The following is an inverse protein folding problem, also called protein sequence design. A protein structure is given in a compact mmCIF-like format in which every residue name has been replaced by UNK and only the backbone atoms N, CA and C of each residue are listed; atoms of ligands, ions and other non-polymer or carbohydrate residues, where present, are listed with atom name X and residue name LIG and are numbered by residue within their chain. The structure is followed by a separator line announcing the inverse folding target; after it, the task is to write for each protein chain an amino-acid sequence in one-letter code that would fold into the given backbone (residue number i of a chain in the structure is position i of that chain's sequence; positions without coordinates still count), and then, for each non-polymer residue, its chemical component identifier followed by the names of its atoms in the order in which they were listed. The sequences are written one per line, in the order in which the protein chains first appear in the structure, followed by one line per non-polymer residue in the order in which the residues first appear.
data_IF_033109210437
#
_entry.id   IF_033109210437
#
_cell.length_a   1.000
_cell.length_b   1.000
_cell.length_c   1.000
_cell.angle_alpha   90.00
_cell.angle_beta   90.00
_cell.angle_gamma   90.00
#
_symmetry.space_group_name_H-M   'P 1'
#
loop_
_entity.id
_entity.type
_entity.pdbx_description
1 polymer ?
#
# COMPACT_ATOMS: atom_id res chain seq x y z
N UNK A 1 26.54 23.40 30.57
CA UNK A 1 26.25 22.03 29.35
C UNK A 1 25.18 21.29 29.77
N UNK A 2 23.88 21.06 29.01
CA UNK A 2 22.76 20.59 29.21
C UNK A 2 23.03 19.43 27.99
N UNK A 3 24.24 18.17 28.55
CA UNK A 3 24.04 17.25 27.70
C UNK A 3 22.65 15.97 27.87
N UNK A 4 21.45 16.47 28.07
CA UNK A 4 20.72 15.15 28.58
C UNK A 4 19.22 15.49 27.97
N UNK A 5 18.98 16.34 27.02
CA UNK A 5 17.89 15.92 26.09
C UNK A 5 17.38 15.54 24.52
N UNK A 6 19.11 15.40 24.12
CA UNK A 6 19.35 15.01 22.76
C UNK A 6 18.76 13.18 22.67
N UNK A 7 19.27 12.53 23.83
CA UNK A 7 18.57 11.15 23.88
C UNK A 7 17.67 10.06 23.10
N UNK A 8 16.77 10.93 24.39
CA UNK A 8 15.09 10.66 24.27
C UNK A 8 14.05 10.68 23.13
N UNK A 9 14.78 11.89 22.29
CA UNK A 9 14.21 12.18 20.70
C UNK A 9 14.71 10.95 19.48
N UNK A 10 15.73 10.63 20.05
CA UNK A 10 16.92 9.77 18.71
C UNK A 10 16.10 8.54 18.46
N UNK A 11 15.56 7.63 19.61
CA UNK A 11 15.08 6.54 19.82
C UNK A 11 13.54 6.28 19.06
N UNK A 12 12.50 7.00 19.42
CA UNK A 12 11.51 7.39 18.52
C UNK A 12 11.59 7.54 17.14
N UNK A 13 12.32 8.45 16.42
CA UNK A 13 12.88 8.65 15.58
C UNK A 13 13.47 7.24 14.73
N UNK A 14 14.25 6.85 15.27
CA UNK A 14 15.23 5.71 14.55
C UNK A 14 13.90 4.43 14.50
N UNK A 15 12.93 3.87 14.89
CA UNK A 15 11.91 3.05 14.93
C UNK A 15 10.95 3.35 13.36
N UNK A 16 10.72 4.26 13.52
CA UNK A 16 9.90 5.07 12.19
C UNK A 16 10.95 5.27 11.15
N UNK A 17 11.69 5.27 11.23
CA UNK A 17 13.50 5.35 10.14
C UNK A 17 13.70 3.94 9.99
N UNK A 18 13.59 3.00 10.64
CA UNK A 18 13.85 1.48 9.88
C UNK A 18 12.66 1.28 9.25
N UNK A 19 11.00 1.63 9.59
CA UNK A 19 10.00 0.88 9.45
C UNK A 19 9.88 2.01 7.45
N UNK A 20 10.50 3.01 7.59
CA UNK A 20 10.33 3.98 6.41
C UNK A 20 11.47 2.89 5.43
N UNK A 21 12.66 2.39 5.79
CA UNK A 21 13.51 2.05 5.06
C UNK A 21 13.14 0.78 4.78
N UNK A 22 12.49 -0.34 5.29
CA UNK A 22 11.67 -1.32 5.42
C UNK A 22 10.76 -1.10 4.07
N UNK A 23 9.80 -0.23 4.37
CA UNK A 23 8.73 0.31 3.12
C UNK A 23 9.51 0.78 1.72
N UNK A 24 10.79 1.24 2.17
CA UNK A 24 11.30 2.06 0.91
C UNK A 24 11.66 0.58 -0.02
N UNK A 25 12.41 0.09 0.60
CA UNK A 25 13.38 -1.44 0.02
C UNK A 25 11.84 -2.41 -0.46
N UNK A 26 10.88 -2.49 0.08
CA UNK A 26 10.07 -3.20 -0.62
C UNK A 26 9.16 -2.71 -1.38
N UNK A 27 9.35 -1.19 -1.81
CA UNK A 27 8.21 -0.64 -2.76
C UNK A 27 7.98 -1.53 -3.73
N UNK A 28 9.01 -1.60 -4.85
CA UNK A 28 9.48 -2.02 -6.28
C UNK A 28 8.11 -3.34 -5.94
N UNK A 29 8.92 -4.02 -5.21
CA UNK A 29 7.61 -5.47 -5.41
C UNK A 29 6.81 -5.85 -4.99
N UNK A 30 6.10 -4.36 -4.22
CA UNK A 30 4.72 -4.66 -3.31
C UNK A 30 4.28 -4.23 -4.58
N UNK A 31 4.62 -3.18 -5.22
CA UNK A 31 3.42 -2.43 -6.09
C UNK A 31 4.31 -3.41 -7.69
N UNK A 32 4.52 -4.06 -7.90
CA UNK A 32 5.18 -5.24 -8.70
C UNK A 32 3.62 -6.51 -8.18
N UNK A 33 3.61 -6.80 -7.15
CA UNK A 33 2.46 -7.62 -6.77
C UNK A 33 0.91 -6.74 -6.93
N UNK A 34 0.72 -5.99 -6.35
CA UNK A 34 -0.25 -5.05 -6.83
C UNK A 34 -0.80 -5.05 -7.89
N UNK A 35 -0.10 -5.10 -8.75
CA UNK A 35 -0.47 -5.42 -10.59
C UNK A 35 -0.58 -6.80 -10.86
N UNK A 36 0.06 -7.11 -10.55
CA UNK A 36 -0.38 -9.04 -10.39
C UNK A 36 -1.36 -9.77 -9.73
N UNK A 37 -2.44 -9.20 -8.43
CA UNK A 37 -2.80 -9.41 -7.97
C UNK A 37 -3.98 -8.70 -8.72
N UNK A 38 -3.91 -7.46 -9.24
CA UNK A 38 -5.17 -6.53 -9.46
C UNK A 38 -5.67 -7.78 -10.95
N UNK A 39 -4.66 -7.66 -11.61
CA UNK A 39 -4.97 -8.50 -13.25
C UNK A 39 -5.51 -10.15 -12.49
N UNK A 40 -5.01 -10.97 -11.77
CA UNK A 40 -5.78 -12.05 -11.01
C UNK A 40 -7.18 -11.82 -10.96
N UNK A 41 -7.51 -10.89 -9.89
CA UNK A 41 -8.24 -10.36 -9.14
C UNK A 41 -9.62 -10.14 -10.56
N UNK A 42 -9.09 -9.21 -11.28
CA UNK A 42 -10.11 -9.10 -13.15
C UNK A 42 -10.27 -9.84 -13.27
N UNK A 43 -9.51 -11.34 -13.63
CA UNK A 43 -10.02 -12.45 -14.48
C UNK A 43 -10.55 -12.96 -13.42
N UNK A 44 -10.60 -13.25 -12.03
CA UNK A 44 -11.48 -14.08 -11.51
C UNK A 44 -12.87 -13.68 -11.50
N UNK A 45 -12.96 -12.59 -11.07
CA UNK A 45 -14.19 -11.71 -11.05
C UNK A 45 -14.79 -11.22 -12.37
N UNK A 46 -14.29 -11.22 -13.06
CA UNK A 46 -14.75 -9.98 -14.58
C UNK A 46 -14.69 -10.63 -15.69
N UNK A 47 -14.00 -12.13 -15.58
CA UNK A 47 -13.93 -12.86 -16.73
C UNK A 47 -14.25 -14.33 -16.11
N UNK A 48 -15.41 -14.82 -15.29
CA UNK A 48 -15.22 -15.81 -14.65
C UNK A 48 -16.00 -17.39 -15.92
N UNK A 49 -15.91 -16.62 -17.15
CA UNK A 49 -16.14 -17.98 -18.29
C UNK A 49 -14.85 -18.30 -18.72
N UNK A 50 -13.59 -17.61 -18.43
CA UNK A 50 -12.29 -17.48 -18.65
C UNK A 50 -12.45 -17.39 -20.59
N UNK A 51 -13.38 -16.46 -20.65
CA UNK A 51 -13.31 -16.30 -22.55
C UNK A 51 -11.86 -15.59 -22.66
N UNK A 52 -11.31 -16.44 -23.99
CA UNK A 52 -9.52 -15.90 -24.13
C UNK A 52 -9.93 -14.51 -25.52
N UNK A 53 -10.22 -13.64 -25.06
CA UNK A 53 -9.76 -12.05 -26.54
C UNK A 53 -8.82 -11.80 -26.31
N UNK A 54 -8.68 -11.20 -27.08
CA UNK A 54 -7.24 -9.95 -27.87
C UNK A 54 -6.56 -9.72 -26.40
N UNK A 55 -7.57 -8.60 -25.94
CA UNK A 55 -7.65 -7.91 -24.73
C UNK A 55 -6.71 -9.05 -23.59
N UNK A 56 -7.60 -10.04 -23.39
CA UNK A 56 -7.22 -10.98 -22.17
C UNK A 56 -5.84 -11.49 -22.69
N UNK A 57 -5.30 -12.05 -23.30
CA UNK A 57 -4.17 -12.61 -24.05
C UNK A 57 -2.91 -11.28 -23.98
N UNK A 58 -3.44 -10.10 -24.43
CA UNK A 58 -2.51 -9.14 -23.81
C UNK A 58 -1.85 -8.26 -22.93
N UNK A 59 -3.21 -8.69 -21.72
CA UNK A 59 -3.18 -8.58 -20.15
C UNK A 59 -2.59 -10.04 -19.60
N UNK A 60 -2.57 -11.12 -20.31
CA UNK A 60 -1.83 -12.12 -19.71
C UNK A 60 -0.44 -11.97 -19.82
N UNK A 61 0.19 -11.61 -21.23
CA UNK A 61 1.52 -11.63 -21.70
C UNK A 61 2.04 -10.58 -21.57
N UNK A 62 1.71 -9.44 -20.99
CA UNK A 62 2.67 -8.21 -20.37
C UNK A 62 3.32 -8.43 -19.34
N UNK A 63 4.61 -8.13 -19.98
CA UNK A 63 5.86 -8.64 -18.76
C UNK A 63 6.13 -6.99 -18.56
N UNK A 64 6.55 -5.83 -19.27
CA UNK A 64 6.15 -4.43 -19.05
C UNK A 64 5.39 -3.82 -18.33
N UNK A 65 5.02 -3.53 -16.60
CA UNK A 65 4.31 -2.81 -16.76
C UNK A 65 4.76 -1.37 -15.57
N UNK A 66 4.32 -0.18 -16.30
CA UNK A 66 4.35 1.26 -15.96
C UNK A 66 4.26 1.21 -13.99
N UNK A 67 4.84 0.21 -13.29
CA UNK A 67 4.72 0.62 -12.02
C UNK A 67 4.82 2.28 -11.32
N UNK A 68 5.62 3.36 -11.47
CA UNK A 68 5.47 4.41 -11.20
C UNK A 68 4.36 5.16 -10.93
N UNK A 69 3.49 4.90 -11.70
CA UNK A 69 1.63 4.97 -11.62
C UNK A 69 1.33 5.05 -10.32
N UNK A 70 1.80 3.52 -9.32
CA UNK A 70 1.16 3.51 -8.07
C UNK A 70 2.16 4.45 -7.48
N UNK A 71 3.15 4.82 -7.46
CA UNK A 71 3.91 5.39 -6.37
C UNK A 71 3.25 6.40 -5.23
N UNK A 72 2.55 7.14 -5.71
CA UNK A 72 1.52 8.23 -4.61
C UNK A 72 0.05 6.70 -4.16
N UNK A 73 0.10 6.22 -4.45
CA UNK A 73 -0.76 5.27 -3.60
C UNK A 73 0.08 4.07 -3.02
N UNK A 74 0.75 4.29 -3.08
CA UNK A 74 2.02 3.17 -2.47
C UNK A 74 2.85 4.02 -0.87
N UNK A 75 2.81 5.12 -1.12
CA UNK A 75 3.09 6.29 -0.34
C UNK A 75 2.12 6.65 1.13
N UNK A 76 0.60 6.75 0.15
CA UNK A 76 -0.51 6.94 0.94
C UNK A 76 -0.84 5.40 1.67
N UNK A 77 -0.93 4.42 1.17
CA UNK A 77 -0.78 2.66 2.30
C UNK A 77 0.18 3.22 3.16
N UNK A 78 1.72 3.35 2.81
CA UNK A 78 2.64 3.22 4.16
C UNK A 78 2.42 4.33 5.01
N UNK A 79 2.18 5.95 4.60
CA UNK A 79 1.56 6.83 5.36
C UNK A 79 0.34 6.28 6.79
N UNK A 80 -0.27 5.89 6.16
CA UNK A 80 -1.94 5.36 6.87
C UNK A 80 -1.52 4.41 7.72
N UNK A 81 -0.22 3.20 7.32
CA UNK A 81 0.11 2.26 8.16
C UNK A 81 0.65 2.45 9.42
N UNK A 82 2.03 3.42 9.03
CA UNK A 82 2.32 4.61 10.38
C UNK A 82 1.62 5.21 11.15
N UNK A 83 0.61 5.65 10.55
CA UNK A 83 -0.26 6.71 11.51
C UNK A 83 -0.99 5.48 11.63
N UNK A 84 -1.25 4.36 11.63
CA UNK A 84 -2.66 3.68 12.30
C UNK A 84 -1.67 3.02 13.71
N UNK A 85 -0.73 2.77 13.65
CA UNK A 85 0.44 2.72 14.60
C UNK A 85 1.17 3.55 15.35
N UNK A 86 0.76 4.71 15.32
CA UNK A 86 1.31 5.88 16.19
C UNK A 86 1.30 5.75 17.80
N UNK A 87 0.19 5.33 18.23
CA UNK A 87 0.01 5.11 19.20
C UNK A 87 0.58 3.54 20.25
N UNK A 88 0.78 2.73 19.33
CA UNK A 88 1.33 1.31 19.95
C UNK A 88 2.83 1.77 19.07
N UNK A 89 3.33 2.26 20.00
CA UNK A 89 5.19 2.01 19.29
C UNK A 89 5.42 0.77 19.32
N UNK A 90 6.13 0.90 18.31
CA UNK A 90 6.40 -0.77 17.67
C UNK A 90 7.46 -1.61 18.58
N UNK A 91 6.99 -2.43 19.43
CA UNK A 91 7.33 -3.21 20.82
C UNK A 91 8.52 -3.70 20.03
N UNK A 92 9.77 -3.37 20.57
CA UNK A 92 10.88 -4.20 20.63
C UNK A 92 10.49 -5.73 21.20
N UNK A 93 10.74 -6.56 20.22
CA UNK A 93 10.57 -7.92 20.42
C UNK A 93 11.84 -8.52 20.68
N UNK A 94 12.68 -8.99 21.99
CA UNK A 94 13.62 -9.02 22.09
C UNK A 94 13.56 -10.58 21.82
N UNK A 95 13.45 -11.21 20.92
CA UNK A 95 13.65 -12.27 20.82
C UNK A 95 14.85 -13.16 20.08
N UNK A 96 15.59 -11.56 19.25
CA UNK A 96 16.83 -12.10 18.44
C UNK A 96 16.65 -11.71 17.57
N UNK A 97 15.49 -11.87 16.70
CA UNK A 97 15.43 -11.34 15.59
C UNK A 97 15.38 -9.71 14.86
N UNK A 98 15.99 -9.76 13.77
CA UNK A 98 16.61 -7.80 13.46
C UNK A 98 14.76 -7.58 13.11
N UNK A 99 14.82 -6.42 13.73
CA UNK A 99 13.57 -5.47 13.70
C UNK A 99 13.76 -5.12 12.14
N UNK A 100 14.26 -5.04 11.29
CA UNK A 100 14.18 -4.91 10.10
C UNK A 100 13.74 -5.66 9.50
N UNK A 101 13.56 -7.14 9.91
CA UNK A 101 12.43 -8.44 9.31
C UNK A 101 11.83 -8.38 10.49
N UNK A 102 11.08 -8.25 11.14
CA UNK A 102 9.92 -8.01 11.70
C UNK A 102 9.24 -6.83 11.13
N UNK A 103 9.15 -5.96 10.70
CA UNK A 103 9.09 -4.97 10.17
C UNK A 103 8.40 -5.22 8.52
N UNK A 104 9.75 -6.09 8.44
CA UNK A 104 9.48 -6.10 6.67
C UNK A 104 8.22 -7.32 6.55
N UNK A 105 8.02 -8.55 7.54
CA UNK A 105 7.00 -9.16 7.60
C UNK A 105 5.72 -8.60 7.90
N UNK A 106 5.45 -7.76 8.60
CA UNK A 106 4.56 -7.15 9.31
C UNK A 106 4.07 -6.17 8.35
N UNK A 107 5.03 -5.58 7.32
CA UNK A 107 4.46 -4.62 6.22
C UNK A 107 4.23 -5.32 5.39
N UNK A 108 4.75 -6.21 4.77
CA UNK A 108 4.08 -7.01 3.73
C UNK A 108 2.76 -7.67 3.98
N UNK A 109 2.91 -8.43 4.54
CA UNK A 109 1.20 -8.84 5.18
C UNK A 109 -0.22 -7.91 5.73
N UNK A 110 0.58 -6.66 5.69
CA UNK A 110 -0.91 -5.22 6.22
C UNK A 110 -0.72 -5.14 4.69
N UNK A 111 0.01 -4.71 3.60
CA UNK A 111 -0.05 -4.27 2.59
C UNK A 111 -1.04 -5.30 1.54
N UNK A 112 -0.30 -6.78 1.80
CA UNK A 112 -1.09 -7.70 1.14
C UNK A 112 -2.37 -7.67 0.98
N UNK A 113 -2.74 -7.91 2.50
CA UNK A 113 -4.28 -7.66 3.09
C UNK A 113 -5.25 -6.11 2.66
N UNK A 114 -4.36 -4.81 2.65
CA UNK A 114 -4.87 -4.10 2.54
C UNK A 114 -5.01 -4.04 0.80
N UNK A 115 -4.70 -4.62 -0.31
CA UNK A 115 -4.48 -4.66 -1.79
C UNK A 115 -6.09 -6.20 -1.54
N UNK A 116 -5.75 -7.02 -0.82
CA UNK A 116 -7.17 -8.36 -0.81
C UNK A 116 -8.88 -7.15 -0.92
N UNK A 117 -8.22 -6.33 0.60
CA UNK A 117 -9.23 -6.06 0.99
C UNK A 117 -10.23 -4.91 -0.27
N UNK A 118 -9.11 -3.84 -1.02
CA UNK A 118 -9.29 -2.81 -1.77
C UNK A 118 -9.88 -4.15 -3.32
N UNK A 119 -9.41 -4.54 -3.35
CA UNK A 119 -9.66 -5.50 -4.93
C UNK A 119 -11.50 -5.86 -4.90
N UNK A 120 -12.23 -5.90 -3.80
CA UNK A 120 -13.41 -5.84 -3.56
C UNK A 120 -14.24 -4.33 -4.44
N UNK A 121 -13.39 -3.39 -4.22
CA UNK A 121 -13.78 -2.59 -4.49
C UNK A 121 -14.02 -2.35 -6.15
N UNK A 122 -15.26 -2.12 -6.65
CA UNK A 122 -15.90 -2.28 -8.11
C UNK A 122 -14.66 -2.00 -9.31
N UNK A 123 -14.09 -0.85 -9.01
CA UNK A 123 -13.45 0.10 -9.52
C UNK A 123 -11.61 -0.47 -9.31
N UNK A 124 -11.64 -0.96 -8.82
CA UNK A 124 -9.96 -1.14 -7.97
C UNK A 124 -9.07 -1.72 -9.07
N UNK A 125 -9.45 -2.78 -9.50
CA UNK A 125 -8.54 -3.73 -10.31
C UNK A 125 -8.38 -3.00 -11.44
N UNK A 126 -9.46 -2.78 -12.43
CA UNK A 126 -10.22 -1.88 -13.65
C UNK A 126 -8.64 -0.55 -13.65
N UNK A 127 -8.77 0.07 -12.50
CA UNK A 127 -7.91 1.74 -12.27
C UNK A 127 -6.78 0.96 -12.79
N UNK A 128 -5.89 0.13 -11.99
CA UNK A 128 -4.66 -0.64 -11.87
C UNK A 128 -4.40 -1.25 -13.28
N UNK A 129 -4.95 -1.90 -13.98
CA UNK A 129 -5.14 -2.34 -15.31
C UNK A 129 -5.11 -1.36 -16.26
N UNK A 130 -5.95 -0.63 -16.25
CA UNK A 130 -6.02 0.69 -17.22
C UNK A 130 -4.41 1.64 -17.39
N UNK A 131 -4.21 1.66 -15.75
CA UNK A 131 -3.63 2.64 -15.68
C UNK A 131 -1.85 2.04 -16.17
N UNK A 132 -1.75 0.47 -15.69
CA UNK A 132 -0.25 0.34 -15.72
C UNK A 132 -0.05 -0.59 -16.59
N UNK A 133 -0.70 -1.35 -17.19
CA UNK A 133 -0.91 -2.62 -18.22
C UNK A 133 -1.02 -2.08 -19.78
N UNK A 134 -2.57 -1.05 -20.27
CA UNK A 134 -3.10 0.21 -21.20
C UNK A 134 -2.25 1.16 -21.24
N UNK A 135 -1.78 1.15 -19.86
CA UNK A 135 -0.98 2.91 -20.18
C UNK A 135 -1.74 4.01 -20.86
N UNK A 136 -3.28 4.05 -21.08
CA UNK A 136 -3.88 5.58 -21.52
C UNK A 136 -2.96 6.62 -20.91
N UNK A 137 -2.16 7.41 -22.03
CA UNK A 137 -1.38 9.07 -21.47
C UNK A 137 -2.86 9.54 -20.64
N UNK A 138 -3.55 9.80 -21.19
CA UNK A 138 -5.44 10.48 -21.51
C UNK A 138 -5.45 10.32 -20.46
N UNK A 139 -6.54 11.39 -19.29
CA UNK A 139 -6.31 11.11 -18.12
C UNK A 139 -5.71 10.63 -16.78
N UNK A 140 -4.59 10.39 -17.22
CA UNK A 140 -3.67 9.16 -16.30
C UNK A 140 -3.89 10.54 -14.39
N UNK A 141 -4.02 11.76 -14.48
CA UNK A 141 -4.04 12.23 -13.42
C UNK A 141 -5.32 11.74 -12.46
N UNK A 142 -6.53 12.08 -13.40
CA UNK A 142 -7.81 11.49 -12.88
C UNK A 142 -7.58 10.19 -12.71
N UNK A 143 -7.65 9.42 -13.44
CA UNK A 143 -7.25 7.88 -12.67
C UNK A 143 -6.64 7.16 -11.11
N UNK A 144 -4.99 8.76 -11.30
CA UNK A 144 -4.39 8.74 -9.89
C UNK A 144 -5.29 9.24 -8.68
N UNK A 145 -6.46 10.31 -8.81
CA UNK A 145 -6.79 10.88 -8.46
C UNK A 145 -8.02 10.24 -7.60
N UNK A 146 -8.57 9.09 -8.24
CA UNK A 146 -9.99 8.09 -8.56
C UNK A 146 -9.09 6.88 -7.41
N UNK A 147 -8.15 6.16 -7.68
CA UNK A 147 -7.36 5.55 -6.67
C UNK A 147 -6.92 5.74 -5.48
N UNK A 148 -6.70 7.00 -5.29
CA UNK A 148 -6.08 7.66 -4.38
C UNK A 148 -7.86 7.94 -3.46
N UNK A 149 -8.27 8.20 -3.93
CA UNK A 149 -9.73 8.62 -3.12
C UNK A 149 -10.21 6.86 -2.55
N UNK A 150 -10.24 5.80 -3.46
CA UNK A 150 -10.47 4.60 -2.91
C UNK A 150 -9.28 4.38 -1.86
N UNK A 151 -8.12 4.77 -1.62
CA UNK A 151 -7.29 4.13 -0.38
C UNK A 151 -7.87 4.84 0.93
N UNK A 152 -7.80 6.06 0.21
CA UNK A 152 -8.60 7.00 1.64
C UNK A 152 -9.99 6.65 2.39
N UNK A 153 -10.92 6.44 1.18
CA UNK A 153 -12.56 6.02 1.76
C UNK A 153 -12.07 4.54 2.41
N UNK A 154 -11.24 3.94 2.15
CA UNK A 154 -10.88 2.67 2.93
C UNK A 154 -10.10 2.52 4.28
N UNK A 155 -9.19 3.67 4.20
CA UNK A 155 -8.70 4.10 5.73
C UNK A 155 -9.67 4.87 6.25
N UNK A 156 -10.61 5.65 6.05
CA UNK A 156 -11.08 6.32 6.49
C UNK A 156 -12.47 5.38 8.11
N UNK A 157 -12.02 4.04 7.95
CA UNK A 157 -13.01 3.08 8.76
C UNK A 157 -12.12 3.36 10.13
N UNK A 158 -11.47 4.39 10.48
CA UNK A 158 -10.26 4.56 11.68
C UNK A 158 -10.51 5.77 12.02
N UNK A 159 -11.02 6.64 11.42
CA UNK A 159 -11.76 8.08 11.62
C UNK A 159 -12.59 8.48 12.48
N UNK A 160 -13.72 7.14 12.60
CA UNK A 160 -14.95 7.19 13.77
C UNK A 160 -14.21 7.83 15.16
N UNK A 161 -12.82 7.17 15.72
CA UNK A 161 -12.56 7.46 16.70
C UNK A 161 -12.01 8.67 17.01
N UNK A 162 -12.18 9.49 16.53
CA UNK A 162 -12.07 11.51 15.95
C UNK A 162 -12.69 11.87 16.69
N UNK A 163 -13.78 11.76 16.91
CA UNK A 163 -15.14 12.62 17.23
C UNK A 163 -15.00 12.58 18.96
N UNK A 164 -14.68 11.34 19.65
CA UNK A 164 -14.76 10.94 20.90
C UNK A 164 -13.77 12.37 21.52
N UNK A 165 -12.40 11.83 20.96
CA UNK A 165 -11.41 12.36 22.09
C UNK A 165 -10.96 14.10 21.83
N UNK A 166 -11.81 14.74 21.17
CA UNK A 166 -11.90 15.88 21.37
C UNK A 166 -12.69 16.74 21.63
N UNK A 167 -13.72 16.13 22.98
CA UNK A 167 -15.06 16.82 23.65
C UNK A 167 -14.76 15.83 24.45
N UNK A 168 -13.54 15.54 24.93
CA UNK A 168 -13.48 14.79 26.81
C UNK A 168 -11.92 15.70 27.21
#
# INVERSE_FOLDING_TARGET
MPFSIMWNKSFESDKNEILRTVQYQQKGFLMRSTISSAIRNFLKIENPLAIEDDFIRELKNKRNFDVSFLNEFYRYAADSYRYSRSDNQLEFIWDGTPHTEIYRIAWYEHYQKLINDLAYHPFFNRLIIKSTVINTHENRALLKTALIKIIKSHSRVKETVFKIKKTA
#
